data_IF_034151745882
#
_entry.id   IF_034151745882
#
_cell.length_a   1.000
_cell.length_b   1.000
_cell.length_c   1.000
_cell.angle_alpha   90.00
_cell.angle_beta   90.00
_cell.angle_gamma   90.00
#
_symmetry.space_group_name_H-M   'P 1'
#
loop_
_entity.id
_entity.type
_entity.pdbx_description
1 polymer ?
#
# COMPACT_ATOMS: atom_id res chain seq x y z
N UNK A 1 54.41 65.65 -29.77
CA UNK A 1 53.56 65.00 -29.38
C UNK A 1 53.45 63.56 -29.94
N UNK A 2 53.48 63.34 -28.44
CA UNK A 2 53.55 61.37 -28.63
C UNK A 2 52.26 60.80 -28.01
N UNK A 3 51.34 60.41 -28.55
CA UNK A 3 50.27 59.74 -28.30
C UNK A 3 51.01 58.54 -27.91
N UNK A 4 49.98 57.72 -26.47
CA UNK A 4 50.57 56.37 -26.22
C UNK A 4 49.49 55.42 -26.58
N UNK A 5 49.32 54.64 -27.17
CA UNK A 5 48.36 53.60 -27.17
C UNK A 5 48.45 52.71 -26.01
N UNK A 6 47.78 52.13 -25.29
CA UNK A 6 47.56 51.31 -24.62
C UNK A 6 46.88 50.24 -24.93
N UNK A 7 47.54 49.09 -24.68
CA UNK A 7 47.35 47.48 -25.01
C UNK A 7 46.02 47.14 -23.96
N UNK A 8 44.84 46.90 -24.68
CA UNK A 8 43.81 46.46 -24.04
C UNK A 8 43.90 44.80 -24.12
N UNK A 9 43.75 44.16 -22.32
CA UNK A 9 44.17 43.04 -21.89
C UNK A 9 43.27 42.32 -22.39
N UNK A 10 43.31 40.95 -22.79
CA UNK A 10 42.29 39.83 -23.50
C UNK A 10 41.67 39.34 -21.92
N UNK A 11 40.19 38.96 -22.65
CA UNK A 11 39.38 38.88 -21.91
C UNK A 11 39.45 37.17 -21.25
N UNK A 12 38.97 36.93 -20.24
CA UNK A 12 38.86 35.80 -19.83
C UNK A 12 37.95 34.97 -20.36
N UNK A 13 37.96 34.18 -20.44
CA UNK A 13 36.91 32.60 -21.74
C UNK A 13 36.55 31.85 -19.88
N UNK A 14 35.17 32.17 -19.70
CA UNK A 14 34.40 31.21 -18.34
C UNK A 14 35.02 29.58 -18.80
N UNK A 15 35.43 29.44 -17.91
CA UNK A 15 35.68 27.77 -17.62
C UNK A 15 34.37 27.30 -17.32
N UNK A 16 34.09 25.83 -18.63
CA UNK A 16 33.58 24.92 -18.35
C UNK A 16 33.30 24.19 -17.14
N UNK A 17 32.38 24.21 -16.24
CA UNK A 17 32.04 23.73 -15.14
C UNK A 17 31.61 22.04 -15.55
N UNK A 18 32.53 20.93 -15.46
CA UNK A 18 32.60 19.70 -15.65
C UNK A 18 31.29 19.28 -14.69
N UNK A 19 29.96 18.66 -14.68
CA UNK A 19 29.23 18.59 -13.97
C UNK A 19 29.95 17.36 -13.07
N UNK A 20 29.39 17.33 -11.93
CA UNK A 20 29.74 16.43 -10.94
C UNK A 20 29.50 15.12 -11.50
N UNK A 21 30.64 14.27 -11.42
CA UNK A 21 30.34 12.60 -11.80
C UNK A 21 29.33 11.97 -11.01
N UNK A 22 28.04 11.93 -11.36
CA UNK A 22 27.72 11.16 -10.53
C UNK A 22 28.15 9.55 -10.44
N UNK A 23 28.72 9.51 -9.18
CA UNK A 23 28.87 7.67 -8.91
C UNK A 23 27.88 7.02 -8.41
N UNK A 24 27.77 6.10 -9.64
CA UNK A 24 26.53 5.44 -9.41
C UNK A 24 26.70 4.39 -7.99
N UNK A 25 26.02 4.01 -7.21
CA UNK A 25 25.75 3.61 -6.17
C UNK A 25 25.70 2.10 -6.82
N UNK A 26 26.56 1.20 -6.64
CA UNK A 26 26.42 0.02 -6.87
C UNK A 26 25.55 -0.44 -5.90
N UNK A 27 24.28 -0.77 -6.55
CA UNK A 27 23.13 -1.38 -6.03
C UNK A 27 23.72 -3.05 -5.38
N UNK A 28 23.90 -3.00 -3.95
CA UNK A 28 24.29 -4.36 -3.67
C UNK A 28 23.45 -5.55 -4.26
N UNK A 29 24.39 -7.02 -4.34
CA UNK A 29 24.05 -8.17 -4.72
C UNK A 29 23.13 -8.83 -3.81
N UNK A 30 21.99 -9.07 -3.65
CA UNK A 30 20.97 -9.69 -3.16
C UNK A 30 21.16 -11.26 -3.30
N UNK A 31 21.09 -12.00 -2.87
CA UNK A 31 21.01 -13.48 -2.39
C UNK A 31 19.46 -14.03 -3.03
N UNK A 32 19.34 -15.44 -3.59
CA UNK A 32 18.02 -15.19 -4.21
C UNK A 32 16.62 -15.31 -2.61
N UNK A 33 17.39 -16.01 -1.50
CA UNK A 33 16.88 -15.90 -0.70
C UNK A 33 16.37 -14.34 0.06
N UNK A 34 17.45 -13.69 -0.20
CA UNK A 34 17.05 -12.22 0.58
C UNK A 34 15.62 -11.64 -0.20
N UNK A 35 16.14 -11.93 -1.74
CA UNK A 35 14.94 -11.36 -2.91
C UNK A 35 13.83 -12.18 -2.55
N UNK A 36 13.80 -13.48 -2.12
CA UNK A 36 12.33 -14.09 -1.71
C UNK A 36 11.91 -13.47 -0.30
N UNK A 37 12.26 -13.15 0.52
CA UNK A 37 12.19 -12.45 1.82
C UNK A 37 11.65 -10.94 1.18
N UNK A 38 12.30 -9.75 0.71
CA UNK A 38 11.70 -8.70 0.24
C UNK A 38 10.90 -8.79 -0.90
N UNK A 39 10.43 -9.66 -1.63
CA UNK A 39 9.05 -9.68 -2.44
C UNK A 39 7.91 -10.23 -1.12
N UNK A 40 7.90 -11.11 -0.77
CA UNK A 40 7.03 -11.58 0.58
C UNK A 40 6.72 -10.37 2.05
N UNK A 41 7.54 -9.82 2.13
CA UNK A 41 7.26 -8.50 3.10
C UNK A 41 6.82 -7.52 2.04
N UNK A 42 7.03 -7.11 0.85
CA UNK A 42 6.38 -6.58 -0.41
C UNK A 42 4.98 -7.00 -0.32
N UNK A 43 4.35 -7.67 -0.39
CA UNK A 43 3.22 -8.14 0.20
C UNK A 43 2.28 -8.40 1.23
N UNK A 44 3.03 -7.66 2.15
CA UNK A 44 2.52 -7.41 3.70
C UNK A 44 2.51 -5.72 3.69
N UNK A 45 1.24 -4.63 4.08
CA UNK A 45 0.74 -3.98 3.81
C UNK A 45 1.82 -3.09 4.85
N UNK A 46 1.93 -3.43 5.67
CA UNK A 46 3.03 -2.90 7.00
C UNK A 46 4.55 -3.01 6.47
N UNK A 47 4.81 -4.02 5.59
CA UNK A 47 5.92 -4.86 4.73
C UNK A 47 7.07 -5.68 5.39
N UNK A 48 5.93 -6.28 6.99
CA UNK A 48 6.25 -7.65 7.46
C UNK A 48 6.81 -8.34 6.96
N UNK A 49 8.19 -9.01 7.28
CA UNK A 49 8.24 -10.57 6.55
C UNK A 49 8.12 -11.61 7.20
N UNK A 50 7.52 -12.24 6.65
CA UNK A 50 6.97 -13.34 6.97
C UNK A 50 7.92 -14.61 7.69
N UNK A 51 6.98 -15.14 9.29
CA UNK A 51 7.92 -15.61 10.07
C UNK A 51 8.32 -17.00 9.64
N UNK A 52 8.39 -17.46 8.19
CA UNK A 52 9.06 -17.99 7.65
C UNK A 52 10.36 -17.91 6.76
N UNK A 53 10.63 -17.12 7.22
CA UNK A 53 12.15 -16.12 6.64
C UNK A 53 12.81 -16.67 7.75
N UNK A 54 13.81 -17.48 7.52
CA UNK A 54 14.98 -17.81 8.81
C UNK A 54 15.84 -16.82 8.97
N UNK A 55 16.49 -17.24 9.99
CA UNK A 55 17.19 -16.13 11.26
C UNK A 55 18.60 -15.24 9.80
N UNK A 56 18.91 -16.73 9.36
CA UNK A 56 20.38 -16.00 8.74
C UNK A 56 19.84 -15.09 7.84
N UNK A 57 19.10 -15.22 6.91
CA UNK A 57 18.29 -14.17 5.53
C UNK A 57 17.63 -12.67 6.75
N UNK A 58 16.89 -13.04 7.47
CA UNK A 58 17.14 -11.71 8.60
C UNK A 58 17.86 -11.31 8.71
N UNK A 59 18.66 -12.09 9.69
CA UNK A 59 20.27 -11.08 10.10
C UNK A 59 20.93 -10.15 8.89
N UNK A 60 21.23 -10.79 7.66
CA UNK A 60 21.76 -10.53 6.53
C UNK A 60 20.94 -9.32 6.07
N UNK A 61 19.48 -9.58 6.27
CA UNK A 61 18.81 -8.15 5.55
C UNK A 61 18.86 -7.41 6.66
N UNK A 62 19.11 -7.43 7.95
CA UNK A 62 18.94 -6.37 8.91
C UNK A 62 20.24 -5.41 9.20
N UNK A 63 20.97 -6.25 8.86
CA UNK A 63 22.44 -5.92 8.07
C UNK A 63 22.29 -4.32 7.40
N UNK A 64 21.56 -4.51 6.27
CA UNK A 64 21.51 -3.74 5.45
C UNK A 64 20.07 -2.85 5.45
N UNK A 65 20.10 -1.71 5.05
CA UNK A 65 19.01 -0.58 5.21
C UNK A 65 18.15 -1.32 4.53
N UNK A 66 17.42 -2.51 4.12
CA UNK A 66 16.60 -2.77 3.33
C UNK A 66 15.73 -3.38 4.61
N UNK A 67 15.93 -3.71 5.53
CA UNK A 67 15.14 -4.34 6.96
C UNK A 67 15.32 -3.70 8.42
N UNK A 68 14.59 -3.34 8.75
CA UNK A 68 14.44 -2.47 10.32
C UNK A 68 13.53 -3.48 10.91
N UNK A 69 14.50 -3.99 12.05
CA UNK A 69 14.12 -4.59 13.45
C UNK A 69 13.14 -3.98 13.95
N UNK A 70 11.80 -4.10 14.25
CA UNK A 70 11.00 -3.12 15.32
C UNK A 70 11.18 -2.72 16.33
N UNK A 71 10.92 -1.49 16.75
CA UNK A 71 11.35 -0.57 17.71
C UNK A 71 12.24 -0.43 18.95
N UNK A 72 12.97 -2.41 19.24
CA UNK A 72 13.64 -2.48 20.30
C UNK A 72 14.93 -2.53 19.77
N UNK A 73 15.48 -1.62 18.89
CA UNK A 73 17.21 -1.49 18.87
C UNK A 73 18.03 -1.15 19.74
N UNK A 74 17.29 -0.99 21.26
CA UNK A 74 17.88 -1.00 22.60
C UNK A 74 18.02 -2.10 23.46
N UNK A 75 16.75 -3.12 22.79
CA UNK A 75 16.87 -4.44 23.69
C UNK A 75 17.84 -5.18 22.78
N UNK A 76 17.97 -5.36 21.98
CA UNK A 76 18.93 -6.24 20.64
C UNK A 76 20.20 -6.19 20.56
N UNK A 77 20.58 -4.83 21.66
CA UNK A 77 22.28 -5.06 21.62
C UNK A 77 22.89 -5.67 22.64
N UNK A 78 21.67 -6.32 23.84
CA UNK A 78 22.46 -6.26 25.31
C UNK A 78 21.98 -7.77 24.87
N UNK A 79 21.28 -8.36 24.01
CA UNK A 79 20.77 -9.82 24.13
C UNK A 79 21.75 -10.69 22.91
N UNK A 80 22.10 -11.94 23.05
CA UNK A 80 22.77 -12.62 22.23
C UNK A 80 21.13 -13.44 21.74
N UNK A 81 21.18 -13.05 20.99
CA UNK A 81 20.05 -13.35 19.59
C UNK A 81 19.60 -15.04 19.45
N UNK A 82 18.75 -15.36 20.25
CA UNK A 82 17.97 -16.59 20.75
C UNK A 82 17.19 -16.87 19.96
N UNK A 83 17.19 -17.99 19.49
CA UNK A 83 15.81 -18.34 18.46
C UNK A 83 14.11 -18.11 18.88
N UNK A 84 14.02 -17.79 20.36
CA UNK A 84 13.25 -17.43 20.89
C UNK A 84 12.35 -16.10 20.75
N UNK A 85 13.17 -15.38 20.92
CA UNK A 85 13.07 -13.62 20.53
C UNK A 85 13.09 -13.55 19.07
N UNK A 86 13.33 -14.53 17.87
CA UNK A 86 13.26 -14.24 16.67
C UNK A 86 11.39 -14.76 16.26
N UNK A 87 10.69 -15.87 17.09
CA UNK A 87 9.45 -15.71 17.02
C UNK A 87 8.63 -14.81 17.38
N UNK A 88 9.36 -14.32 18.19
CA UNK A 88 7.95 -13.06 18.39
C UNK A 88 8.41 -11.22 17.62
N UNK A 89 9.44 -11.36 16.91
CA UNK A 89 10.04 -10.18 16.49
C UNK A 89 10.25 -10.32 15.20
N UNK A 90 9.46 -9.70 14.38
CA UNK A 90 9.35 -9.70 12.49
C UNK A 90 10.31 -8.32 12.61
N UNK A 91 11.08 -8.68 11.18
CA UNK A 91 11.72 -7.66 10.42
C UNK A 91 10.36 -7.08 9.64
N UNK A 92 10.95 -5.72 9.24
CA UNK A 92 9.78 -4.85 8.25
C UNK A 92 10.57 -4.11 7.46
N UNK A 93 10.23 -4.25 6.26
CA UNK A 93 10.73 -3.22 5.04
C UNK A 93 11.15 -1.71 5.57
N UNK A 94 12.25 -1.24 5.86
CA UNK A 94 12.35 0.11 5.71
C UNK A 94 12.23 0.75 3.96
N UNK A 95 11.81 2.16 3.70
CA UNK A 95 11.56 3.04 2.83
C UNK A 95 12.73 2.07 1.68
N UNK A 96 14.06 2.18 1.91
CA UNK A 96 15.27 1.67 1.08
C UNK A 96 14.44 -0.41 0.67
N UNK A 97 14.04 -0.96 1.70
CA UNK A 97 13.56 -2.54 1.65
C UNK A 97 12.23 -2.25 0.19
N UNK A 98 11.60 -1.42 0.64
CA UNK A 98 10.56 -1.25 -0.61
C UNK A 98 10.72 -0.82 -1.69
N UNK A 99 11.95 0.13 -1.82
CA UNK A 99 12.64 0.21 -3.00
C UNK A 99 13.19 -0.52 -4.18
N UNK A 100 14.00 -1.31 -2.71
CA UNK A 100 14.89 -2.63 -3.36
C UNK A 100 14.00 -3.74 -3.89
N UNK A 101 12.84 -4.39 -3.43
CA UNK A 101 11.21 -4.80 -3.73
C UNK A 101 10.73 -5.14 -4.98
N UNK A 102 10.86 -3.77 -5.21
CA UNK A 102 9.75 -2.75 -6.24
C UNK A 102 10.80 -3.06 -7.13
N UNK A 103 12.14 -2.82 -7.29
CA UNK A 103 13.48 -3.18 -8.29
C UNK A 103 13.39 -5.24 -9.01
N UNK A 104 13.29 -5.72 -7.71
CA UNK A 104 13.41 -6.94 -7.91
C UNK A 104 12.21 -7.09 -8.18
N UNK A 105 11.05 -6.86 -9.06
CA UNK A 105 9.58 -7.30 -9.20
C UNK A 105 8.32 -7.18 -8.24
N UNK A 106 8.72 -6.96 -6.82
CA UNK A 106 7.82 -6.52 -6.04
C UNK A 106 6.80 -5.43 -7.33
N UNK A 107 4.96 -6.10 -7.28
CA UNK A 107 4.29 -5.44 -7.66
C UNK A 107 3.90 -4.27 -6.77
N UNK A 108 3.11 -3.21 -6.53
CA UNK A 108 2.43 -2.35 -5.34
C UNK A 108 1.60 -3.22 -4.59
N UNK A 109 1.90 -3.36 -3.27
CA UNK A 109 0.96 -3.43 -2.43
C UNK A 109 -0.75 -3.91 -2.72
N UNK A 110 -1.45 -4.12 -2.83
CA UNK A 110 -2.41 -4.42 -3.60
C UNK A 110 -3.76 -4.11 -2.52
N UNK A 111 -4.64 -3.20 -2.65
CA UNK A 111 -5.85 -3.33 -1.95
C UNK A 111 -7.02 -2.86 -2.55
N UNK A 112 -8.23 -3.56 -2.41
CA UNK A 112 -9.12 -3.65 -2.66
C UNK A 112 -10.63 -3.18 -1.39
N UNK A 113 -10.82 -1.70 -1.65
CA UNK A 113 -11.87 -1.42 -0.82
C UNK A 113 -13.40 -1.24 -1.40
N UNK A 114 -14.11 -1.63 -0.66
CA UNK A 114 -16.01 -2.02 -0.77
C UNK A 114 -16.51 -1.00 0.15
N UNK A 115 -16.80 -0.04 -0.15
CA UNK A 115 -17.99 0.56 0.26
C UNK A 115 -19.12 0.03 1.47
N UNK A 116 -19.44 0.33 2.30
CA UNK A 116 -20.59 -0.33 3.15
C UNK A 116 -21.52 -0.20 2.48
N UNK A 117 -22.55 -1.39 2.83
CA UNK A 117 -24.26 -1.62 2.46
C UNK A 117 -25.12 -0.88 3.34
N UNK A 118 -26.00 -0.84 2.64
CA UNK A 118 -27.41 0.15 3.50
C UNK A 118 -27.67 -0.44 4.56
N UNK A 119 -28.00 -1.81 4.22
CA UNK A 119 -28.78 -3.05 5.15
C UNK A 119 -27.19 -3.42 5.68
N UNK A 120 -27.71 -3.90 7.38
CA UNK A 120 -27.05 -3.91 8.01
C UNK A 120 -27.49 -5.16 8.86
N UNK A 121 -26.86 -6.00 9.81
CA UNK A 121 -27.06 -6.45 11.00
C UNK A 121 -27.83 -5.16 11.86
N UNK A 122 -28.57 -6.14 12.62
CA UNK A 122 -29.02 -5.22 13.78
C UNK A 122 -28.31 -5.29 15.31
N UNK A 123 -27.33 -5.80 15.43
CA UNK A 123 -26.55 -6.40 17.01
C UNK A 123 -24.99 -6.01 16.67
N UNK A 124 -24.04 -6.13 16.98
CA UNK A 124 -22.38 -6.02 17.04
C UNK A 124 -22.07 -6.81 16.84
N UNK A 125 -21.53 -6.77 15.55
CA UNK A 125 -20.89 -7.62 14.40
C UNK A 125 -19.18 -7.37 13.81
N UNK A 126 -18.20 -8.26 13.95
CA UNK A 126 -17.26 -7.68 12.74
C UNK A 126 -17.82 -7.05 11.44
N UNK A 127 -17.22 -6.11 11.01
CA UNK A 127 -17.13 -5.38 9.72
C UNK A 127 -17.56 -5.78 8.64
N UNK A 128 -16.86 -7.68 8.60
CA UNK A 128 -16.82 -8.40 7.32
C UNK A 128 -18.17 -9.16 7.65
N UNK A 129 -19.13 -9.14 8.66
CA UNK A 129 -20.54 -9.97 8.61
C UNK A 129 -21.18 -8.71 8.43
N UNK A 130 -21.14 -7.58 8.60
CA UNK A 130 -21.94 -6.32 9.43
C UNK A 130 -22.84 -5.88 7.76
N UNK A 131 -22.40 -6.02 6.86
CA UNK A 131 -22.93 -5.41 5.76
C UNK A 131 -23.82 -6.94 4.64
N UNK A 132 -25.15 -6.90 5.32
CA UNK A 132 -25.77 -8.22 4.44
C UNK A 132 -26.51 -8.27 3.49
N UNK A 133 -26.34 -6.53 2.70
CA UNK A 133 -27.09 -6.24 0.99
C UNK A 133 -26.58 -6.80 0.02
N UNK A 134 -27.01 -7.08 -0.98
CA UNK A 134 -27.27 -8.41 -2.13
C UNK A 134 -25.56 -7.38 -3.03
N UNK A 135 -25.49 -6.39 -2.99
CA UNK A 135 -25.23 -5.85 -3.90
C UNK A 135 -23.14 -5.24 -2.94
N UNK A 136 -23.10 -5.32 -1.91
CA UNK A 136 -22.01 -5.08 -1.03
C UNK A 136 -21.56 -6.68 -1.08
N UNK A 137 -22.67 -7.60 -1.31
CA UNK A 137 -22.02 -9.09 -1.26
C UNK A 137 -21.76 -9.31 -2.49
N UNK A 138 -22.13 -8.83 -3.85
CA UNK A 138 -21.24 -8.39 -4.61
C UNK A 138 -20.25 -8.32 -4.90
N UNK A 139 -20.00 -7.17 -4.49
CA UNK A 139 -18.74 -6.09 -4.54
C UNK A 139 -17.72 -6.61 -3.60
N UNK A 140 -17.60 -7.72 -2.77
CA UNK A 140 -17.03 -8.67 -1.54
C UNK A 140 -16.48 -10.13 -2.37
N UNK A 141 -17.18 -10.67 -2.93
CA UNK A 141 -16.89 -11.44 -4.35
C UNK A 141 -15.87 -11.21 -5.38
N UNK A 142 -16.15 -9.82 -5.41
CA UNK A 142 -14.84 -8.97 -6.57
C UNK A 142 -13.87 -9.04 -6.15
N UNK A 143 -13.81 -8.42 -4.91
CA UNK A 143 -12.50 -7.78 -4.30
C UNK A 143 -11.73 -9.09 -4.04
N UNK A 144 -12.33 -10.40 -3.45
CA UNK A 144 -11.83 -11.71 -2.55
C UNK A 144 -11.26 -12.35 -4.38
N UNK A 145 -11.82 -11.90 -5.41
CA UNK A 145 -11.08 -12.96 -6.44
C UNK A 145 -10.15 -11.71 -6.97
N UNK A 146 -10.20 -10.43 -6.66
CA UNK A 146 -8.89 -9.32 -7.14
C UNK A 146 -7.73 -9.72 -6.36
N UNK A 147 -7.92 -10.25 -5.06
CA UNK A 147 -7.03 -10.64 -4.44
C UNK A 147 -6.55 -11.95 -4.04
N UNK A 148 -6.69 -12.84 -4.85
CA UNK A 148 -6.00 -14.07 -4.62
C UNK A 148 -4.88 -14.32 -4.42
N UNK A 149 -4.28 -13.44 -5.39
CA UNK A 149 -2.88 -14.04 -5.31
C UNK A 149 -2.68 -12.62 -3.79
N UNK A 150 -2.67 -12.36 -3.19
CA UNK A 150 -2.25 -11.71 -2.34
C UNK A 150 -3.08 -9.76 -2.29
N UNK A 151 -2.55 -9.96 -1.24
CA UNK A 151 -2.97 -8.06 -0.80
C UNK A 151 -4.20 -8.19 0.35
N UNK A 152 -4.88 -6.94 0.43
CA UNK A 152 -5.94 -6.47 1.78
C UNK A 152 -7.48 -6.45 1.10
N UNK A 153 -8.66 -6.39 1.60
CA UNK A 153 -9.39 -6.39 1.35
C UNK A 153 -10.09 -4.82 2.87
N UNK A 154 -10.22 -4.44 2.96
CA UNK A 154 -11.05 -3.05 3.51
C UNK A 154 -12.23 -2.58 3.35
N UNK A 155 -12.93 -2.42 4.19
CA UNK A 155 -14.50 -1.95 4.16
C UNK A 155 -14.35 -0.14 4.53
N UNK A 156 -15.16 0.41 3.25
CA UNK A 156 -14.70 2.33 3.48
C UNK A 156 -16.27 2.10 4.25
N UNK A 157 -16.15 3.06 5.66
CA UNK A 157 -17.87 2.69 6.41
C UNK A 157 -17.82 4.45 6.34
N UNK A 158 -19.02 4.66 6.11
CA UNK A 158 -19.45 6.59 6.57
C UNK A 158 -19.35 6.85 7.80
N UNK A 159 -19.67 5.77 8.72
CA UNK A 159 -19.53 6.31 10.39
C UNK A 159 -18.01 6.11 10.52
N UNK A 160 -17.39 4.99 9.92
CA UNK A 160 -16.12 4.84 10.53
C UNK A 160 -14.66 4.81 9.88
N UNK A 161 -14.81 5.20 8.48
CA UNK A 161 -13.74 5.54 7.63
C UNK A 161 -13.24 3.82 7.44
N UNK A 162 -11.83 3.76 7.02
CA UNK A 162 -11.16 2.19 6.88
C UNK A 162 -11.19 1.49 7.96
N UNK A 163 -12.18 0.09 7.67
CA UNK A 163 -12.28 -0.88 8.17
C UNK A 163 -11.61 -1.86 7.97
N UNK A 164 -10.67 -2.85 9.15
CA UNK A 164 -10.59 -4.02 8.70
C UNK A 164 -12.11 -5.34 8.95
N UNK A 165 -11.74 -6.20 8.14
CA UNK A 165 -13.25 -6.99 8.01
C UNK A 165 -13.20 -7.86 9.97
N UNK A 166 -11.96 -8.17 10.56
CA UNK A 166 -11.76 -8.06 11.97
C UNK A 166 -12.94 -7.21 12.82
N UNK A 167 -12.78 -5.40 12.55
CA UNK A 167 -13.31 -4.99 13.66
C UNK A 167 -14.62 -4.57 14.16
N UNK A 168 -14.95 -5.39 15.08
CA UNK A 168 -16.13 -5.11 15.44
C UNK A 168 -16.71 -3.93 15.96
N UNK A 169 -17.93 -3.69 15.29
CA UNK A 169 -18.75 -2.50 14.84
C UNK A 169 -20.43 -2.79 15.76
N UNK A 170 -20.92 -1.70 15.70
CA UNK A 170 -22.21 -1.65 16.22
C UNK A 170 -23.14 -1.02 14.71
N UNK A 171 -24.32 -1.36 14.74
CA UNK A 171 -24.61 -0.98 13.79
C UNK A 171 -25.29 0.56 13.51
N UNK A 172 -25.08 1.27 12.40
CA UNK A 172 -25.64 2.77 12.44
C UNK A 172 -26.21 2.67 10.96
N UNK A 173 -26.91 4.33 10.81
CA UNK A 173 -27.52 4.12 9.78
C UNK A 173 -27.45 5.85 9.32
N UNK A 174 -25.81 5.76 9.10
CA UNK A 174 -25.55 7.03 8.00
C UNK A 174 -24.65 6.71 6.67
N UNK A 175 -25.23 7.37 5.86
CA UNK A 175 -24.48 7.25 4.39
C UNK A 175 -23.62 8.64 4.53
N UNK A 176 -22.47 8.47 3.76
CA UNK A 176 -21.68 9.31 2.99
C UNK A 176 -22.42 10.42 2.69
N UNK A 177 -21.64 11.81 3.20
CA UNK A 177 -22.40 13.08 2.66
C UNK A 177 -23.26 13.49 4.16
N UNK A 178 -23.95 12.22 4.56
CA UNK A 178 -24.89 12.64 6.03
C UNK A 178 -24.06 13.34 7.15
N UNK A 179 -24.91 14.20 7.67
CA UNK A 179 -24.21 14.59 9.56
C UNK A 179 -24.01 13.54 9.94
N UNK A 180 -22.85 13.84 10.49
CA UNK A 180 -21.84 12.50 11.40
C UNK A 180 -21.10 11.82 10.81
N UNK A 181 -21.36 11.56 8.93
CA UNK A 181 -20.40 10.87 8.10
C UNK A 181 -18.67 11.30 8.23
N UNK A 182 -18.06 10.23 8.11
CA UNK A 182 -17.06 10.45 8.45
C UNK A 182 -16.03 11.83 7.05
N UNK A 183 -15.18 12.39 7.95
CA UNK A 183 -14.06 13.73 6.61
C UNK A 183 -13.23 13.06 5.89
N UNK A 184 -12.78 13.86 4.86
CA UNK A 184 -11.87 13.20 4.13
C UNK A 184 -10.33 12.96 4.98
N UNK A 185 -10.44 13.95 5.67
CA UNK A 185 -9.25 13.87 6.49
C UNK A 185 -9.00 12.81 7.62
N UNK A 186 -10.12 12.34 7.84
CA UNK A 186 -9.85 11.21 8.79
C UNK A 186 -9.85 9.88 8.47
N UNK A 187 -10.39 9.57 7.09
CA UNK A 187 -9.89 9.00 5.78
C UNK A 187 -8.52 9.00 5.70
N UNK A 188 -7.69 10.12 5.32
CA UNK A 188 -6.34 10.21 5.00
C UNK A 188 -5.45 9.89 6.19
N UNK A 189 -6.12 10.34 7.55
CA UNK A 189 -5.33 10.06 8.67
C UNK A 189 -5.20 8.60 9.13
N UNK A 190 -5.99 7.40 8.91
CA UNK A 190 -6.56 6.35 8.99
C UNK A 190 -5.65 5.52 8.26
N UNK A 191 -5.75 6.24 6.50
CA UNK A 191 -4.96 5.70 5.59
C UNK A 191 -3.16 5.80 6.25
N UNK A 192 -3.06 6.77 6.63
CA UNK A 192 -1.05 7.47 6.85
C UNK A 192 -0.84 6.41 7.97
N UNK A 193 -1.58 6.54 9.33
CA UNK A 193 -1.55 5.30 10.33
C UNK A 193 -1.57 3.81 9.75
N UNK A 194 -1.73 3.24 8.57
CA UNK A 194 -1.65 1.99 8.35
C UNK A 194 -0.45 1.81 7.12
N UNK A 195 0.53 3.00 6.68
CA UNK A 195 1.13 3.11 5.80
C UNK A 195 0.32 2.55 4.79
N UNK A 196 -0.30 2.50 4.31
CA UNK A 196 -1.03 2.31 2.64
C UNK A 196 -1.15 3.27 2.17
N UNK A 197 -0.70 4.64 1.79
CA UNK A 197 -0.63 5.58 0.78
C UNK A 197 -0.43 4.83 -0.21
N UNK A 198 0.95 4.46 -0.26
CA UNK A 198 1.08 4.02 -1.69
C UNK A 198 0.45 3.06 -2.38
N UNK A 199 -0.16 2.16 -1.47
CA UNK A 199 -0.60 1.07 -2.10
C UNK A 199 -1.84 1.43 -3.88
N UNK A 200 -1.48 0.28 -4.59
CA UNK A 200 -2.04 0.34 -5.72
C UNK A 200 -3.84 -0.29 -4.94
N UNK A 201 -4.99 0.61 -5.39
CA UNK A 201 -5.83 0.91 -4.30
C UNK A 201 -6.97 0.34 -5.86
N UNK A 202 -7.85 -0.49 -5.60
CA UNK A 202 -9.33 -0.77 -6.70
C UNK A 202 -9.86 -0.31 -5.17
N UNK A 203 -11.28 0.25 -5.78
CA UNK A 203 -12.71 0.47 -4.86
C UNK A 203 -13.77 0.25 -5.87
N UNK A 204 -14.38 -0.57 -5.12
CA UNK A 204 -15.82 -1.39 -5.70
C UNK A 204 -16.71 -0.55 -4.72
N UNK A 205 -17.46 0.17 -5.09
CA UNK A 205 -18.34 1.43 -4.45
C UNK A 205 -19.28 2.05 -5.30
N UNK A 206 -19.92 2.69 -4.62
CA UNK A 206 -20.99 4.29 -5.39
C UNK A 206 -20.54 5.38 -5.40
N UNK A 207 -20.58 6.17 -6.21
CA UNK A 207 -19.68 7.58 -6.91
C UNK A 207 -19.13 8.07 -5.59
N UNK A 208 -19.92 8.06 -4.39
CA UNK A 208 -20.44 9.15 -2.90
C UNK A 208 -18.85 8.09 -2.55
N UNK A 209 -18.69 7.03 -1.86
CA UNK A 209 -17.99 6.34 -1.83
C UNK A 209 -16.46 6.84 -2.55
N UNK A 210 -16.35 6.49 -4.00
CA UNK A 210 -14.76 6.70 -4.83
C UNK A 210 -14.66 8.26 -4.51
N UNK A 211 -15.46 9.12 -4.02
CA UNK A 211 -14.82 10.37 -3.86
C UNK A 211 -14.40 10.94 -2.94
N UNK A 212 -15.01 10.21 -1.90
CA UNK A 212 -14.28 9.61 -0.40
C UNK A 212 -13.54 9.28 -0.24
N UNK A 213 -12.74 8.41 -1.01
CA UNK A 213 -11.67 7.52 -1.42
C UNK A 213 -10.65 8.18 -2.10
N UNK A 214 -10.91 9.00 -3.38
CA UNK A 214 -9.90 9.53 -3.92
C UNK A 214 -9.11 10.72 -3.56
N UNK A 215 -9.84 11.10 -2.16
CA UNK A 215 -8.84 12.29 -1.28
C UNK A 215 -7.97 11.46 -0.55
N UNK A 216 -7.91 10.29 -0.07
CA UNK A 216 -6.72 9.46 0.23
C UNK A 216 -5.80 8.98 -0.72
N UNK A 217 -6.16 8.52 -1.78
CA UNK A 217 -5.71 7.43 -2.82
C UNK A 217 -6.07 8.85 -4.48
N UNK A 218 -5.29 9.82 -4.43
CA UNK A 218 -5.42 9.92 -5.87
C UNK A 218 -5.79 9.09 -7.10
N UNK A 219 -4.57 8.36 -6.91
CA UNK A 219 -4.56 7.41 -8.07
C UNK A 219 -5.76 6.04 -8.07
N UNK A 220 -6.52 5.95 -7.36
CA UNK A 220 -6.92 4.67 -7.00
C UNK A 220 -7.85 4.45 -8.00
N UNK A 221 -8.35 2.85 -8.46
CA UNK A 221 -8.88 2.24 -9.93
C UNK A 221 -10.76 2.18 -8.95
N UNK A 222 -11.55 2.97 -10.21
CA UNK A 222 -12.90 2.41 -10.01
C UNK A 222 -14.27 2.26 -10.47
N UNK A 223 -13.68 0.72 -10.97
CA UNK A 223 -14.35 0.19 -12.03
C UNK A 223 -15.84 -0.08 -12.07
N UNK A 224 -16.40 0.55 -11.09
CA UNK A 224 -17.77 0.70 -11.11
C UNK A 224 -18.34 2.39 -11.47
N UNK A 225 -17.55 3.52 -11.45
CA UNK A 225 -17.47 4.73 -11.97
C UNK A 225 -18.38 4.60 -13.40
N UNK A 226 -19.10 5.48 -13.40
CA UNK A 226 -20.19 6.23 -14.35
C UNK A 226 -20.98 4.54 -15.37
N UNK A 227 -21.00 3.73 -14.21
CA UNK A 227 -22.22 2.65 -14.19
C UNK A 227 -23.66 3.18 -13.75
N UNK A 228 -24.72 3.41 -15.45
CA UNK A 228 -26.12 3.87 -15.14
C UNK A 228 -26.84 3.53 -14.48
N UNK A 229 -26.74 2.38 -12.86
CA UNK A 229 -27.30 2.15 -12.01
C UNK A 229 -26.53 0.53 -11.32
N UNK A 230 -27.26 0.22 -10.66
CA UNK A 230 -27.01 -0.91 -9.39
C UNK A 230 -26.89 -2.37 -10.16
N UNK A 231 -27.54 -2.44 -11.57
CA UNK A 231 -27.61 -3.65 -12.68
C UNK A 231 -26.51 -3.40 -13.32
N UNK A 232 -25.93 -2.42 -13.75
CA UNK A 232 -24.85 -2.38 -14.80
C UNK A 232 -23.93 -2.19 -13.71
N UNK A 233 -23.30 -2.00 -12.51
CA UNK A 233 -22.57 -2.37 -11.32
C UNK A 233 -22.16 -3.91 -11.46
N UNK A 234 -22.91 -4.42 -11.14
CA UNK A 234 -23.14 -6.06 -10.78
C UNK A 234 -23.02 -6.89 -11.86
N UNK A 235 -22.95 -6.38 -13.06
CA UNK A 235 -22.95 -6.62 -14.49
C UNK A 235 -21.04 -6.85 -14.67
N UNK A 236 -20.75 -5.76 -14.16
CA UNK A 236 -19.23 -4.72 -13.97
C UNK A 236 -18.49 -6.44 -12.67
N UNK A 237 -19.36 -6.12 -11.36
CA UNK A 237 -18.76 -7.41 -10.71
C UNK A 237 -18.32 -8.41 -10.84
N UNK A 238 -19.15 -9.34 -11.73
CA UNK A 238 -19.42 -10.36 -12.52
C UNK A 238 -18.05 -10.88 -13.89
N UNK A 239 -18.30 -9.48 -14.67
CA UNK A 239 -16.38 -9.45 -15.42
C UNK A 239 -15.21 -9.43 -14.56
N UNK A 240 -15.35 -8.86 -13.71
CA UNK A 240 -13.95 -8.61 -13.16
C UNK A 240 -13.67 -10.06 -12.24
N UNK A 241 -14.99 -10.46 -11.45
CA UNK A 241 -14.56 -11.96 -11.20
C UNK A 241 -14.25 -12.87 -11.90
N UNK A 242 -14.82 -13.01 -13.63
CA UNK A 242 -14.22 -13.76 -14.34
C UNK A 242 -12.66 -13.63 -15.03
N UNK A 243 -12.73 -12.24 -14.86
CA UNK A 243 -11.58 -12.21 -15.47
C UNK A 243 -10.59 -12.88 -14.33
N UNK A 244 -10.53 -12.28 -13.44
CA UNK A 244 -8.97 -12.53 -12.05
C UNK A 244 -9.74 -14.01 -12.12
N UNK A 245 -10.80 -14.98 -12.60
CA UNK A 245 -10.60 -16.41 -12.53
C UNK A 245 -9.76 -17.46 -13.75
N UNK A 246 -10.11 -16.19 -14.72
CA UNK A 246 -9.02 -16.91 -15.70
C UNK A 246 -7.76 -16.42 -15.99
N UNK A 247 -7.51 -15.24 -15.21
CA UNK A 247 -5.54 -14.93 -14.99
C UNK A 247 -5.45 -15.95 -14.24
N UNK A 248 -5.92 -16.62 -12.98
CA UNK A 248 -5.30 -17.26 -12.11
C UNK A 248 -5.05 -18.72 -12.90
N UNK A 249 -5.84 -19.62 -13.99
CA UNK A 249 -5.71 -20.43 -14.37
C UNK A 249 -5.10 -20.64 -15.69
N UNK A 250 -4.16 -19.58 -16.07
CA UNK A 250 -3.12 -18.94 -16.62
C UNK A 250 -1.50 -19.70 -16.05
N UNK A 251 -1.53 -19.07 -14.98
CA UNK A 251 -0.61 -19.42 -14.27
C UNK A 251 -0.28 -21.34 -13.56
#
# INVERSE_FOLDING_TARGET
>A
MTINHAREDNADSPGTVRPPRTTGVSTPRITPAQRRALLAGARDPLGLLPKSVNLRTLASLAGTDYVGLDQSRDILRGLEATRDLLDVWGGALTQEGWQRARAEGAGRFRIVVVGCGKTKQDRRVTAGTMYVGTFHGSCRLAAEALLRDGGRLYILSAAHGILDLSTEIDPYDITVGDAGSVSADFVQAQVRARGIESAEVTVLAGSKYVALARQAWPGLQAPLAGAGGIGEMKQRLSRIRLAAAEAGRKR
#
